data_IF_718655443327
#
_entry.id   IF_718655443327
#
_cell.length_a   1.000
_cell.length_b   1.000
_cell.length_c   1.000
_cell.angle_alpha   90.00
_cell.angle_beta   90.00
_cell.angle_gamma   90.00
#
_symmetry.space_group_name_H-M   'P 1'
#
loop_
_entity.id
_entity.type
_entity.pdbx_description
1 polymer ?
#
# COMPACT_ATOMS: atom_id res chain seq x y z
N UNK A 1 -15.82 9.32 18.42
CA UNK A 1 -14.34 8.90 18.90
C UNK A 1 -13.44 8.33 17.62
N UNK A 2 -12.83 9.10 16.94
CA UNK A 2 -11.77 8.57 15.83
C UNK A 2 -10.19 9.43 16.60
N UNK A 3 -9.39 8.73 15.83
CA UNK A 3 -8.04 9.42 15.95
C UNK A 3 -7.94 11.11 15.74
N UNK A 4 -7.49 12.01 16.49
CA UNK A 4 -7.36 13.07 15.99
C UNK A 4 -6.05 13.59 14.88
N UNK A 5 -6.24 13.74 13.98
CA UNK A 5 -5.38 13.96 12.83
C UNK A 5 -4.12 14.21 13.77
N UNK A 6 -3.46 14.78 14.50
CA UNK A 6 -2.62 14.99 14.97
C UNK A 6 -1.64 13.27 15.59
N UNK A 7 -2.62 12.67 16.35
CA UNK A 7 -2.54 11.25 16.26
C UNK A 7 -2.35 10.22 15.61
N UNK A 8 -2.62 10.87 14.42
CA UNK A 8 -2.52 9.79 13.11
C UNK A 8 -1.08 10.28 12.47
N UNK A 9 -1.06 11.35 12.63
CA UNK A 9 0.50 11.85 12.20
C UNK A 9 1.80 11.01 13.02
N UNK A 10 1.53 11.34 14.02
CA UNK A 10 2.84 10.46 14.98
C UNK A 10 2.44 8.83 14.62
N UNK A 11 1.25 8.56 14.53
CA UNK A 11 1.41 7.09 14.41
C UNK A 11 2.43 6.33 12.51
N UNK A 12 2.05 7.18 12.04
CA UNK A 12 2.91 7.09 10.52
C UNK A 12 4.68 7.42 11.11
N UNK A 13 5.02 8.70 11.94
CA UNK A 13 6.47 9.29 12.16
C UNK A 13 6.56 8.23 13.07
N UNK A 14 6.21 7.51 14.00
CA UNK A 14 6.50 6.68 15.27
C UNK A 14 6.77 4.85 14.56
N UNK A 15 6.18 4.94 12.90
CA UNK A 15 6.01 3.52 12.37
C UNK A 15 7.37 3.01 12.11
N UNK A 16 7.62 1.38 13.06
CA UNK A 16 8.98 0.67 12.88
C UNK A 16 9.04 0.72 11.61
N UNK A 17 10.35 0.69 11.12
CA UNK A 17 11.64 0.58 10.16
C UNK A 17 10.95 -0.57 9.15
N UNK A 18 10.67 -1.42 9.82
CA UNK A 18 10.03 -2.57 9.14
C UNK A 18 8.74 -3.29 9.04
N UNK A 19 7.97 -2.19 9.77
CA UNK A 19 6.43 -2.01 9.79
C UNK A 19 5.85 -3.00 10.97
N UNK A 20 4.51 -2.98 10.99
CA UNK A 20 3.82 -4.13 12.26
C UNK A 20 3.73 -5.08 12.06
N UNK A 21 4.41 -6.55 12.34
CA UNK A 21 4.51 -7.97 12.20
C UNK A 21 2.57 -8.14 12.01
N UNK A 22 2.06 -7.52 12.80
CA UNK A 22 0.47 -8.06 12.55
C UNK A 22 -0.36 -6.71 12.98
N UNK A 23 -1.73 -7.01 12.74
CA UNK A 23 -2.96 -6.00 12.94
C UNK A 23 -3.11 -5.45 14.35
N UNK A 24 -2.80 -6.25 14.96
CA UNK A 24 -2.94 -5.70 16.71
C UNK A 24 -1.50 -5.27 17.43
N UNK A 25 -1.06 -5.23 16.84
CA UNK A 25 0.08 -4.51 17.07
C UNK A 25 -0.22 -2.82 16.48
N UNK A 26 -0.48 -2.84 15.31
CA UNK A 26 -1.39 -1.56 14.65
C UNK A 26 -1.74 -1.08 15.75
N UNK A 27 -2.98 -1.45 15.88
CA UNK A 27 -4.02 -1.41 16.46
C UNK A 27 -4.00 -0.79 17.61
N UNK A 28 -2.44 -1.69 18.95
CA UNK A 28 -1.92 -1.35 20.07
C UNK A 28 -1.35 0.27 19.68
N UNK A 29 -0.73 0.51 18.92
CA UNK A 29 0.29 1.41 18.66
C UNK A 29 -0.63 2.74 18.44
N UNK A 30 -1.92 2.26 17.78
CA UNK A 30 -3.23 3.38 17.02
C UNK A 30 -4.01 3.47 18.50
N UNK A 31 -3.91 2.59 19.75
CA UNK A 31 -4.89 3.06 20.69
C UNK A 31 -6.01 2.67 20.34
N UNK A 32 -6.57 1.88 19.51
CA UNK A 32 -7.90 1.83 18.79
C UNK A 32 -8.07 0.02 19.13
N UNK A 33 -9.60 0.37 20.10
CA UNK A 33 -10.33 -1.05 19.40
C UNK A 33 -11.08 -1.67 19.04
N UNK A 34 -10.95 -2.40 18.07
CA UNK A 34 -12.04 -2.79 17.14
C UNK A 34 -12.78 -3.91 17.66
N UNK A 35 -13.99 -4.31 17.50
CA UNK A 35 -14.40 -5.79 16.84
C UNK A 35 -13.74 -6.54 15.83
N UNK A 36 -14.43 -7.54 16.35
CA UNK A 36 -13.43 -8.74 15.13
C UNK A 36 -13.38 -8.60 13.77
N UNK A 37 -15.15 -8.32 13.51
CA UNK A 37 -15.42 -8.17 12.22
C UNK A 37 -14.43 -6.81 11.60
N UNK A 38 -14.32 -5.72 12.32
CA UNK A 38 -13.97 -4.79 11.43
C UNK A 38 -12.12 -5.46 11.59
N UNK A 39 -11.69 -5.77 12.09
CA UNK A 39 -10.44 -6.17 12.59
C UNK A 39 -10.35 -7.14 11.25
N UNK A 40 -11.12 -8.57 10.99
CA UNK A 40 -10.99 -9.04 9.64
C UNK A 40 -10.46 -8.22 8.39
N UNK A 41 -10.89 -6.71 8.24
CA UNK A 41 -10.64 -5.79 7.23
C UNK A 41 -9.64 -5.27 6.82
N UNK A 42 -8.75 -5.35 7.57
CA UNK A 42 -7.39 -4.83 7.94
C UNK A 42 -6.08 -5.95 7.80
N UNK A 43 -5.03 -5.57 6.98
CA UNK A 43 -3.53 -6.39 7.33
C UNK A 43 -2.91 -5.44 7.21
N UNK A 44 -1.65 -5.93 7.10
CA UNK A 44 -0.34 -5.45 7.47
C UNK A 44 0.75 -5.90 6.46
N UNK A 45 -0.10 -6.37 4.94
CA UNK A 45 0.56 -7.03 4.19
C UNK A 45 -0.47 -6.75 3.07
N UNK A 46 0.06 -6.24 1.83
CA UNK A 46 -0.95 -6.47 0.18
C UNK A 46 -0.46 -7.65 -0.27
N UNK A 47 -1.71 -8.03 -1.31
CA UNK A 47 -0.92 -9.10 -2.42
C UNK A 47 -1.51 -8.04 -3.94
N UNK A 48 -1.62 -6.96 -4.12
CA UNK A 48 -1.47 -6.30 -4.93
C UNK A 48 -0.84 -4.80 -5.15
N UNK A 49 -0.29 -4.49 -6.14
CA UNK A 49 0.96 -3.78 -6.30
C UNK A 49 0.31 -2.65 -7.16
N UNK A 50 1.01 -1.20 -7.59
CA UNK A 50 1.15 -0.52 -8.68
C UNK A 50 2.00 -0.08 -9.02
N UNK A 51 2.82 -0.42 -10.28
CA UNK A 51 4.02 -0.52 -10.56
C UNK A 51 3.32 0.91 -11.84
N UNK A 52 4.24 2.22 -11.34
CA UNK A 52 4.20 3.40 -12.48
C UNK A 52 5.30 3.50 -13.30
N UNK A 53 5.36 3.01 -14.42
CA UNK A 53 6.98 3.24 -14.72
C UNK A 53 7.11 4.51 -16.01
N UNK A 54 7.65 5.30 -16.49
CA UNK A 54 7.82 6.33 -17.46
C UNK A 54 9.52 6.15 -17.95
N UNK A 55 9.13 5.91 -19.67
CA UNK A 55 10.42 6.15 -19.99
C UNK A 55 10.72 7.23 -21.37
N UNK A 56 11.68 7.74 -21.36
CA UNK A 56 12.15 8.73 -21.74
C UNK A 56 12.94 8.29 -23.10
N UNK A 57 12.95 8.14 -24.73
CA UNK A 57 14.00 7.97 -25.71
C UNK A 57 14.08 8.97 -26.44
N UNK A 58 15.07 9.63 -26.43
CA UNK A 58 14.93 11.01 -27.58
C UNK A 58 14.09 11.67 -26.75
N UNK A 59 13.47 12.29 -27.80
CA UNK A 59 12.07 13.16 -27.87
C UNK A 59 10.92 12.43 -27.44
N UNK A 60 10.81 11.38 -27.60
CA UNK A 60 9.17 10.26 -27.06
C UNK A 60 9.23 10.19 -25.43
N UNK A 61 8.52 10.14 -24.86
CA UNK A 61 8.07 10.02 -23.23
C UNK A 61 6.87 8.75 -23.47
N UNK A 62 6.97 7.95 -22.86
CA UNK A 62 6.03 6.87 -22.42
C UNK A 62 5.47 6.55 -21.16
N UNK A 63 4.40 6.61 -20.71
CA UNK A 63 3.99 5.71 -19.57
C UNK A 63 3.49 4.39 -19.55
N UNK A 64 3.79 3.71 -18.56
CA UNK A 64 3.17 2.47 -18.52
C UNK A 64 2.61 2.38 -16.84
N UNK A 65 1.02 1.81 -16.32
CA UNK A 65 0.78 1.92 -15.57
C UNK A 65 0.61 0.08 -15.73
N UNK A 66 0.77 -1.08 -14.66
CA UNK A 66 0.72 -1.69 -14.58
C UNK A 66 -0.05 -2.67 -13.13
N UNK A 67 -1.01 -3.20 -12.85
CA UNK A 67 -1.30 -3.79 -11.81
C UNK A 67 -0.85 -5.36 -11.22
N UNK A 68 0.17 -5.54 -10.30
CA UNK A 68 0.84 -6.56 -9.91
C UNK A 68 0.17 -7.13 -8.80
N UNK A 69 -0.16 -8.79 -9.27
CA UNK A 69 -0.66 -9.38 -8.38
C UNK A 69 0.58 -10.53 -7.21
N UNK A 70 1.03 -10.47 -6.07
CA UNK A 70 1.78 -11.46 -5.49
C UNK A 70 0.86 -12.68 -4.38
N UNK A 71 1.49 -13.78 -4.90
CA UNK A 71 1.04 -14.96 -3.95
C UNK A 71 1.71 -15.89 -4.02
N UNK A 72 1.82 -17.09 -3.64
CA UNK A 72 2.97 -18.02 -3.13
C UNK A 72 3.71 -18.74 -4.56
N UNK A 73 2.85 -18.21 -5.32
CA UNK A 73 3.97 -18.57 -6.93
C UNK A 73 4.63 -17.63 -7.39
N UNK A 74 4.74 -16.66 -6.61
CA UNK A 74 5.29 -15.59 -7.14
C UNK A 74 4.19 -14.33 -7.82
N UNK A 75 5.27 -12.85 -7.78
CA UNK A 75 4.24 -12.35 -9.09
C UNK A 75 4.01 -11.85 -10.03
N UNK A 76 2.95 -11.48 -10.78
CA UNK A 76 2.62 -11.57 -12.03
C UNK A 76 1.56 -10.45 -12.29
N UNK A 77 1.70 -9.91 -13.57
CA UNK A 77 1.07 -8.70 -14.04
C UNK A 77 -0.53 -9.43 -14.11
N UNK A 78 -1.68 -8.67 -13.77
CA UNK A 78 -3.16 -8.48 -14.38
C UNK A 78 -3.43 -7.30 -14.91
N UNK A 79 -2.74 -6.53 -15.28
CA UNK A 79 -3.36 -5.56 -16.20
C UNK A 79 -2.12 -4.24 -16.62
N UNK A 80 -2.48 -4.02 -17.75
CA UNK A 80 -1.24 -2.89 -18.21
C UNK A 80 -2.06 -1.88 -18.76
N UNK A 81 -1.79 -0.73 -18.50
CA UNK A 81 -2.25 1.05 -18.84
C UNK A 81 -1.13 1.38 -19.79
N UNK A 82 -1.03 1.85 -21.18
CA UNK A 82 -0.12 2.76 -21.27
C UNK A 82 -0.87 4.05 -21.90
N UNK A 83 0.20 4.80 -21.36
CA UNK A 83 -0.24 6.62 -21.92
C UNK A 83 0.78 6.51 -22.72
N UNK A 84 0.36 7.69 -23.54
CA UNK A 84 1.21 8.06 -24.56
C UNK A 84 1.17 9.70 -24.28
N UNK A 85 1.87 10.77 -24.36
CA UNK A 85 1.89 12.39 -23.98
C UNK A 85 2.76 12.35 -25.80
N UNK A 86 1.95 12.87 -26.95
CA UNK A 86 2.34 13.11 -28.41
C UNK A 86 3.45 15.00 -27.99
#
# INVERSE_FOLDING_TARGET
>A
DGLEPAEMERLLQDRPTDGYENVDEFLNAAKITLNAELKSLLSVSSQYFLLRADARVGDGHAFLSSVIVRDDQGARILRRSFGYQD
#
